data_IF_322867629275
#
_entry.id   IF_322867629275
#
_cell.length_a   1.000
_cell.length_b   1.000
_cell.length_c   1.000
_cell.angle_alpha   90.00
_cell.angle_beta   90.00
_cell.angle_gamma   90.00
#
_symmetry.space_group_name_H-M   'P 1'
#
loop_
_entity.id
_entity.type
_entity.pdbx_description
1 polymer ?
#
# COMPACT_ATOMS: atom_id res chain seq x y z
N UNK A 1 -6.60 -7.86 16.76
CA UNK A 1 -7.61 -7.00 15.75
C UNK A 1 -8.48 -6.37 17.00
N UNK A 2 -7.81 -5.04 16.96
CA UNK A 2 -8.60 -3.86 17.92
C UNK A 2 -9.56 -3.48 17.00
N UNK A 3 -10.74 -2.94 18.27
CA UNK A 3 -11.58 -2.00 17.32
C UNK A 3 -11.47 -0.88 16.74
N UNK A 4 -9.73 -0.25 17.09
CA UNK A 4 -9.21 0.30 16.22
C UNK A 4 -8.17 -0.16 14.80
N UNK A 5 -8.17 -1.23 14.89
CA UNK A 5 -7.66 -1.71 13.66
C UNK A 5 -8.38 -1.90 12.41
N UNK A 6 -9.85 -2.83 12.93
CA UNK A 6 -11.09 -2.91 12.44
C UNK A 6 -11.71 -1.44 11.72
N UNK A 7 -11.74 -0.08 12.54
CA UNK A 7 -11.98 0.94 11.73
C UNK A 7 -10.91 1.61 11.06
N UNK A 8 -9.44 1.49 11.06
CA UNK A 8 -8.32 1.82 10.06
C UNK A 8 -9.12 1.00 8.54
N UNK A 9 -9.21 -0.05 8.49
CA UNK A 9 -9.23 -0.57 7.90
C UNK A 9 -10.47 -0.41 6.84
N UNK A 10 -11.84 -0.50 8.29
CA UNK A 10 -13.18 0.02 7.17
C UNK A 10 -12.92 1.60 6.59
N UNK A 11 -11.99 2.46 7.37
CA UNK A 11 -12.06 3.51 6.74
C UNK A 11 -11.54 3.34 5.16
N UNK A 12 -9.57 2.69 5.00
CA UNK A 12 -9.01 2.47 4.16
C UNK A 12 -9.82 2.01 3.02
N UNK A 13 -10.83 0.81 2.77
CA UNK A 13 -11.77 0.56 1.81
C UNK A 13 -12.95 1.53 1.48
N UNK A 14 -13.40 2.37 2.04
CA UNK A 14 -14.30 3.40 2.18
C UNK A 14 -13.48 4.26 1.42
N UNK A 15 -12.59 4.73 1.44
CA UNK A 15 -11.86 5.75 1.22
C UNK A 15 -11.51 5.16 -0.65
N UNK A 16 -11.34 3.97 -0.65
CA UNK A 16 -10.38 3.12 -2.22
C UNK A 16 -12.19 3.05 -2.54
N UNK A 17 -13.22 3.01 -2.16
CA UNK A 17 -14.38 2.81 -2.76
C UNK A 17 -15.03 4.33 -3.29
N UNK A 18 -14.76 5.46 -2.56
CA UNK A 18 -15.22 6.45 -3.28
C UNK A 18 -13.90 6.92 -4.18
N UNK A 19 -13.12 7.00 -3.98
CA UNK A 19 -11.78 6.93 -5.35
C UNK A 19 -12.25 6.08 -6.66
N UNK A 20 -12.54 4.59 -6.20
CA UNK A 20 -12.91 4.06 -7.66
C UNK A 20 -14.23 4.82 -8.47
N UNK A 21 -14.82 4.91 -7.72
CA UNK A 21 -16.36 5.75 -7.94
C UNK A 21 -16.15 6.52 -8.74
N UNK A 22 -14.51 7.69 -8.70
CA UNK A 22 -14.46 8.53 -9.53
C UNK A 22 -13.78 8.45 -10.76
N UNK A 23 -13.63 7.19 -10.96
CA UNK A 23 -12.71 6.91 -11.91
C UNK A 23 -13.69 6.57 -12.74
N UNK A 24 -14.66 6.87 -13.35
CA UNK A 24 -15.59 6.82 -14.49
C UNK A 24 -15.39 7.92 -15.40
N UNK A 25 -15.54 9.50 -14.44
CA UNK A 25 -15.88 10.24 -15.35
C UNK A 25 -14.34 10.62 -15.81
N UNK A 26 -12.93 10.26 -14.53
CA UNK A 26 -11.71 10.14 -15.31
C UNK A 26 -11.77 9.31 -16.54
N UNK A 27 -11.84 8.45 -16.88
CA UNK A 27 -11.81 7.25 -18.16
C UNK A 27 -12.61 8.11 -18.97
N UNK A 28 -13.86 9.03 -18.87
CA UNK A 28 -14.82 9.74 -19.89
C UNK A 28 -14.04 11.35 -20.61
N UNK A 29 -13.97 11.70 -19.62
CA UNK A 29 -13.45 13.18 -19.49
C UNK A 29 -11.93 13.33 -19.94
N UNK A 30 -11.27 12.24 -19.42
CA UNK A 30 -9.83 12.31 -19.36
C UNK A 30 -8.97 12.86 -18.35
N UNK A 31 -7.78 12.52 -18.06
CA UNK A 31 -7.35 13.04 -16.97
C UNK A 31 -6.36 14.27 -17.01
N UNK A 32 -7.04 15.35 -16.02
CA UNK A 32 -6.43 16.49 -16.04
C UNK A 32 -6.00 16.95 -14.75
N UNK A 33 -4.64 18.15 -14.49
CA UNK A 33 -4.33 18.34 -13.67
C UNK A 33 -5.43 18.58 -12.28
N UNK A 34 -6.36 18.87 -12.45
CA UNK A 34 -7.50 18.94 -11.47
C UNK A 34 -8.14 17.33 -11.16
N UNK A 35 -8.17 16.67 -11.64
CA UNK A 35 -8.88 15.04 -11.43
C UNK A 35 -7.65 14.14 -11.29
N UNK A 36 -6.31 14.34 -11.14
CA UNK A 36 -5.16 13.83 -11.34
C UNK A 36 -5.11 12.75 -10.11
N UNK A 37 -5.47 13.58 -8.90
CA UNK A 37 -4.93 13.32 -7.29
C UNK A 37 -6.03 11.35 -6.92
N UNK A 38 -7.35 11.30 -7.52
CA UNK A 38 -7.71 10.12 -6.93
C UNK A 38 -7.08 8.90 -7.23
N UNK A 39 -6.17 8.71 -8.96
CA UNK A 39 -5.35 7.39 -9.04
C UNK A 39 -4.42 7.44 -8.32
N UNK A 40 -3.80 8.25 -7.74
CA UNK A 40 -2.82 8.15 -6.64
C UNK A 40 -3.59 7.72 -4.84
N UNK A 41 -4.52 8.28 -5.32
CA UNK A 41 -5.02 7.82 -3.54
C UNK A 41 -5.68 6.02 -3.74
N UNK A 42 -6.03 5.33 -4.87
CA UNK A 42 -6.49 4.49 -5.48
C UNK A 42 -5.34 3.46 -5.29
N UNK A 43 -3.99 3.88 -5.39
CA UNK A 43 -2.85 2.73 -5.68
C UNK A 43 -1.87 3.30 -3.98
N UNK A 44 -2.39 4.04 -3.47
CA UNK A 44 -2.08 4.10 -1.56
C UNK A 44 -3.07 3.33 -0.82
N UNK A 45 -4.10 3.67 -1.10
CA UNK A 45 -5.18 2.90 -0.06
C UNK A 45 -4.93 1.19 -0.37
N UNK A 46 -4.92 0.97 -1.50
CA UNK A 46 -4.66 -0.91 -1.48
C UNK A 46 -3.09 -0.98 -1.37
N UNK A 47 -2.19 -0.34 -0.96
CA UNK A 47 -0.61 -0.70 -0.58
C UNK A 47 -1.05 -0.71 0.71
N UNK A 48 -1.63 0.35 1.60
CA UNK A 48 -2.07 0.71 2.66
C UNK A 48 -3.20 -0.51 3.17
N UNK A 49 -3.83 -1.06 2.59
CA UNK A 49 -5.18 -2.41 3.23
C UNK A 49 -3.64 -3.56 3.36
N UNK A 50 -3.43 -3.93 2.13
CA UNK A 50 -2.55 -5.00 2.57
C UNK A 50 -1.12 -4.99 3.80
N UNK A 51 -0.99 -4.12 3.86
CA UNK A 51 0.29 -3.64 5.18
C UNK A 51 -0.41 -3.68 6.07
N UNK A 52 -1.86 -3.08 6.26
CA UNK A 52 -2.68 -2.87 7.99
C UNK A 52 -2.93 -4.69 7.85
N UNK A 53 -3.84 -5.57 6.52
CA UNK A 53 -3.86 -6.52 7.15
C UNK A 53 -2.43 -7.87 7.19
N UNK A 54 -1.70 -7.46 6.64
CA UNK A 54 -0.83 -8.57 6.80
C UNK A 54 -0.06 -7.80 8.28
N UNK A 55 -0.33 -6.77 8.79
CA UNK A 55 0.35 -6.44 9.84
C UNK A 55 -0.45 -7.35 10.93
N UNK A 56 -1.65 -7.29 10.82
CA UNK A 56 -2.48 -7.75 11.51
C UNK A 56 -2.54 -9.23 11.79
N UNK A 57 -1.97 -10.03 10.83
CA UNK A 57 -2.03 -11.46 10.43
C UNK A 57 -0.77 -12.05 11.11
N UNK A 58 -0.09 -11.10 11.02
CA UNK A 58 1.68 -11.10 11.54
C UNK A 58 2.12 -10.59 12.82
N UNK A 59 1.44 -9.73 13.43
CA UNK A 59 1.86 -9.30 14.89
C UNK A 59 3.15 -8.14 14.40
N UNK A 60 3.42 -7.58 13.47
CA UNK A 60 4.29 -6.30 13.29
C UNK A 60 3.77 -5.32 13.70
N UNK A 61 3.24 -4.57 14.19
CA UNK A 61 2.62 -3.14 15.47
C UNK A 61 2.95 -4.08 16.63
N UNK A 62 4.19 -3.67 17.43
CA UNK A 62 5.02 -3.68 18.35
C UNK A 62 3.82 -3.51 19.75
N UNK A 63 2.49 -3.38 19.16
CA UNK A 63 1.21 -3.07 20.09
C UNK A 63 -0.05 -4.32 20.35
N UNK A 64 -0.04 -5.24 19.46
CA UNK A 64 -0.62 -6.85 19.78
C UNK A 64 0.11 -7.41 20.74
N UNK A 65 0.35 -7.57 21.90
CA UNK A 65 0.45 -9.00 22.63
C UNK A 65 1.89 -9.98 22.38
N UNK A 66 2.85 -9.34 23.07
CA UNK A 66 4.02 -10.40 23.09
C UNK A 66 3.78 -11.70 23.08
N UNK A 67 3.17 -12.31 23.98
CA UNK A 67 2.44 -13.79 23.65
C UNK A 67 1.70 -14.03 22.39
N UNK A 68 1.70 -13.31 21.69
CA UNK A 68 0.72 -14.19 20.37
C UNK A 68 1.89 -14.50 19.46
N UNK A 69 2.32 -15.23 19.45
CA UNK A 69 3.50 -16.05 18.49
C UNK A 69 2.50 -16.88 17.62
N UNK A 70 2.47 -16.27 16.10
CA UNK A 70 1.82 -16.64 14.80
C UNK A 70 2.43 -17.90 14.19
N UNK A 71 2.49 -18.93 13.84
CA UNK A 71 3.19 -19.69 13.06
C UNK A 71 3.87 -18.97 12.19
N UNK A 72 5.66 -19.65 12.03
CA UNK A 72 6.51 -18.98 10.96
C UNK A 72 5.98 -18.98 9.53
N UNK A 73 4.89 -19.65 9.22
CA UNK A 73 4.26 -20.43 8.39
C UNK A 73 3.11 -19.46 7.41
N UNK A 74 2.56 -19.09 8.52
CA UNK A 74 1.34 -17.59 8.32
C UNK A 74 2.22 -16.50 8.32
N UNK A 75 3.52 -16.01 9.49
CA UNK A 75 4.29 -14.71 8.76
C UNK A 75 4.59 -14.90 7.50
N UNK A 76 5.27 -16.55 7.34
CA UNK A 76 5.71 -16.01 5.37
C UNK A 76 4.50 -15.84 4.50
N UNK A 77 3.55 -16.43 4.94
CA UNK A 77 2.79 -16.76 3.62
C UNK A 77 2.07 -14.69 3.61
N UNK A 78 1.85 -14.56 4.74
CA UNK A 78 0.75 -13.14 4.42
C UNK A 78 2.28 -12.09 4.30
N UNK A 79 3.52 -11.78 4.90
CA UNK A 79 4.63 -11.35 3.70
C UNK A 79 4.91 -11.41 2.96
N UNK A 80 4.87 -12.19 1.71
CA UNK A 80 4.72 -12.66 0.93
C UNK A 80 3.97 -11.96 0.15
N UNK A 81 2.75 -12.10 0.59
CA UNK A 81 1.62 -11.30 -0.59
C UNK A 81 1.53 -9.68 -0.32
N UNK A 82 2.12 -9.37 0.85
CA UNK A 82 2.36 -8.03 1.08
C UNK A 82 3.54 -7.60 -0.13
N UNK A 83 4.24 -8.03 0.26
CA UNK A 83 5.61 -7.98 -0.67
C UNK A 83 4.86 -8.00 -2.51
N UNK A 84 4.16 -9.04 -2.72
CA UNK A 84 3.84 -8.83 -4.32
C UNK A 84 2.52 -7.83 -4.28
N UNK A 85 1.54 -7.44 -3.43
CA UNK A 85 1.23 -6.28 -3.30
C UNK A 85 1.63 -4.74 -3.60
N UNK A 86 2.86 -4.67 -2.56
CA UNK A 86 3.72 -3.80 -2.61
C UNK A 86 4.65 -3.31 -4.32
N UNK A 87 4.95 -4.61 -4.69
CA UNK A 87 5.52 -4.33 -6.57
C UNK A 87 4.57 -4.15 -7.34
N UNK A 88 3.05 -4.58 -6.92
CA UNK A 88 2.31 -4.13 -8.10
C UNK A 88 1.89 -2.67 -7.68
N UNK A 89 2.09 -2.45 -6.57
CA UNK A 89 1.99 -0.76 -6.15
C UNK A 89 3.14 0.20 -6.65
N UNK A 90 4.23 -0.31 -6.37
CA UNK A 90 5.37 -0.39 -7.40
C UNK A 90 5.66 0.34 -8.88
N UNK A 91 4.86 -1.03 -9.87
CA UNK A 91 4.55 -0.57 -11.13
C UNK A 91 3.85 0.13 -11.21
N UNK A 92 2.45 0.17 -10.58
CA UNK A 92 1.81 1.46 -10.92
C UNK A 92 2.13 2.96 -10.73
N UNK A 93 2.57 2.98 -9.57
CA UNK A 93 3.29 4.74 -9.56
C UNK A 93 4.40 4.50 -10.50
N UNK A 94 5.09 3.86 -11.02
CA UNK A 94 6.17 3.70 -11.69
C UNK A 94 5.76 4.55 -13.11
N UNK A 95 4.67 3.40 -13.47
CA UNK A 95 3.91 4.11 -14.87
C UNK A 95 2.84 4.99 -14.77
N UNK A 96 2.43 5.81 -13.20
CA UNK A 96 1.94 7.30 -13.26
C UNK A 96 3.15 7.93 -13.36
N UNK A 97 4.35 7.77 -12.37
CA UNK A 97 5.01 9.03 -12.78
C UNK A 97 5.88 9.45 -14.04
N UNK A 98 6.01 8.12 -14.80
CA UNK A 98 6.27 8.36 -16.07
C UNK A 98 4.88 9.38 -16.56
N UNK A 99 3.94 8.79 -17.03
CA UNK A 99 2.72 9.82 -16.87
C UNK A 99 2.57 11.03 -17.08
N UNK A 100 2.55 11.52 -15.62
CA UNK A 100 2.69 12.49 -15.14
C UNK A 100 3.70 13.65 -15.27
N UNK A 101 4.87 13.22 -15.33
CA UNK A 101 6.69 13.80 -16.15
C UNK A 101 5.89 14.40 -16.87
N UNK A 102 5.47 13.18 -18.36
CA UNK A 102 5.26 13.65 -19.81
C UNK A 102 4.22 14.86 -19.87
N UNK A 103 3.20 14.03 -19.37
CA UNK A 103 2.07 14.90 -19.66
C UNK A 103 1.46 16.34 -18.88
N UNK A 104 2.29 16.40 -17.19
CA UNK A 104 1.97 17.37 -16.51
C UNK A 104 2.88 17.80 -15.74
N UNK A 105 4.31 18.27 -16.56
CA UNK A 105 5.53 18.50 -15.76
C UNK A 105 4.86 19.48 -14.55
N UNK A 106 4.49 20.19 -14.93
CA UNK A 106 4.28 21.25 -13.51
C UNK A 106 3.54 20.60 -12.34
N UNK A 107 3.06 19.14 -12.42
CA UNK A 107 2.48 18.60 -11.27
C UNK A 107 3.33 18.56 -10.18
N UNK A 108 4.16 18.91 -9.87
CA UNK A 108 5.69 18.34 -8.70
C UNK A 108 4.93 18.21 -7.45
N UNK A 109 3.94 18.83 -6.52
CA UNK A 109 3.60 17.65 -5.64
C UNK A 109 2.94 15.95 -6.24
N UNK A 110 2.91 15.78 -7.28
CA UNK A 110 1.84 14.52 -7.78
C UNK A 110 3.16 14.01 -8.05
N UNK A 111 4.27 14.59 -8.22
CA UNK A 111 5.78 13.93 -8.67
C UNK A 111 6.20 13.38 -7.45
N UNK A 112 6.43 14.33 -6.50
CA UNK A 112 7.04 13.69 -5.42
C UNK A 112 6.24 12.98 -4.45
N UNK A 113 5.02 12.90 -4.31
CA UNK A 113 3.73 11.92 -3.83
C UNK A 113 4.33 10.61 -4.17
N UNK A 114 4.65 10.44 -5.63
CA UNK A 114 4.34 9.01 -6.37
C UNK A 114 5.97 8.69 -5.92
N UNK A 115 7.37 9.40 -5.96
CA UNK A 115 8.50 9.07 -5.71
C UNK A 115 8.22 8.58 -3.80
N UNK A 116 7.81 9.30 -3.01
CA UNK A 116 7.22 9.18 -1.75
C UNK A 116 6.91 7.98 -1.50
N UNK A 117 5.96 7.30 -2.28
CA UNK A 117 5.46 6.31 -1.87
C UNK A 117 6.13 5.23 -3.10
N UNK A 118 6.70 5.05 -3.53
CA UNK A 118 7.33 4.38 -4.36
C UNK A 118 8.62 3.64 -2.95
N UNK A 119 9.01 4.69 -2.49
CA UNK A 119 9.90 4.61 -1.11
C UNK A 119 9.64 4.12 -0.10
N UNK A 120 8.27 4.37 0.25
CA UNK A 120 7.42 3.37 1.41
C UNK A 120 7.08 2.02 0.89
N UNK A 121 6.86 1.80 -0.52
CA UNK A 121 6.53 0.71 -0.60
C UNK A 121 7.89 -0.36 -0.67
N UNK A 122 9.19 -0.08 -1.10
CA UNK A 122 10.62 -0.45 -1.14
C UNK A 122 10.66 -0.47 0.76
N UNK A 123 10.35 0.66 1.34
CA UNK A 123 10.61 0.62 2.56
C UNK A 123 9.87 -0.76 3.65
N UNK A 124 8.81 -1.07 3.29
CA UNK A 124 7.81 -2.33 3.48
C UNK A 124 8.56 -3.51 2.79
N UNK A 125 8.66 -3.44 2.14
CA UNK A 125 9.08 -4.92 1.26
C UNK A 125 10.53 -5.03 2.09
N UNK A 126 11.50 -4.25 1.91
CA UNK A 126 12.87 -4.32 2.96
C UNK A 126 12.35 -5.00 4.54
N UNK A 127 11.66 -4.24 5.01
CA UNK A 127 10.80 -5.00 6.73
C UNK A 127 10.28 -6.46 6.43
N UNK A 128 9.88 -6.12 5.47
CA UNK A 128 9.21 -8.02 4.99
C UNK A 128 10.31 -9.05 4.93
N UNK A 129 10.87 -8.43 4.08
CA UNK A 129 12.25 -9.74 3.79
C UNK A 129 13.25 -9.96 5.22
N UNK A 130 13.46 -8.79 5.95
CA UNK A 130 14.44 -8.92 6.84
C UNK A 130 13.92 -10.26 8.11
N UNK A 131 12.10 -9.41 8.22
CA UNK A 131 11.40 -10.70 8.87
C UNK A 131 11.02 -11.83 8.47
N UNK A 132 11.15 -12.63 7.27
CA UNK A 132 11.35 -14.14 6.81
C UNK A 132 12.45 -14.35 6.99
N UNK A 133 13.66 -13.34 6.85
CA UNK A 133 14.75 -14.24 7.73
C UNK A 133 15.01 -14.33 8.93
N UNK A 134 14.48 -13.46 9.94
CA UNK A 134 14.71 -13.53 11.45
C UNK A 134 13.57 -15.40 11.85
N UNK A 135 12.29 -15.02 11.06
CA UNK A 135 11.52 -15.84 11.22
C UNK A 135 11.93 -17.70 10.58
N UNK A 136 13.02 -17.84 9.38
CA UNK A 136 13.43 -18.78 9.22
C UNK A 136 14.53 -19.19 9.96
N UNK A 137 15.65 -18.32 10.18
CA UNK A 137 16.63 -18.25 11.32
C UNK A 137 16.09 -19.01 12.82
N UNK A 138 14.69 -18.63 13.68
CA UNK A 138 14.56 -19.17 14.64
C UNK A 138 12.88 -19.44 14.74
N UNK A 139 13.06 -20.70 14.14
CA UNK A 139 11.60 -21.68 14.10
C UNK A 139 11.04 -22.13 14.97
#
# INVERSE_FOLDING_TARGET
MTKSDLTIIIMYILVLIMNLLTLPPLLSEGVTVDNIFPLVMVGAMLSMISSTLTNHFTNTMDREDQKKIYPPEVVKKWSRINIGAQIIVILFFLSWLIYVIVKFPAAFPQILLCIAWIVLCLFNIYREIKRQRYVTANP
#
